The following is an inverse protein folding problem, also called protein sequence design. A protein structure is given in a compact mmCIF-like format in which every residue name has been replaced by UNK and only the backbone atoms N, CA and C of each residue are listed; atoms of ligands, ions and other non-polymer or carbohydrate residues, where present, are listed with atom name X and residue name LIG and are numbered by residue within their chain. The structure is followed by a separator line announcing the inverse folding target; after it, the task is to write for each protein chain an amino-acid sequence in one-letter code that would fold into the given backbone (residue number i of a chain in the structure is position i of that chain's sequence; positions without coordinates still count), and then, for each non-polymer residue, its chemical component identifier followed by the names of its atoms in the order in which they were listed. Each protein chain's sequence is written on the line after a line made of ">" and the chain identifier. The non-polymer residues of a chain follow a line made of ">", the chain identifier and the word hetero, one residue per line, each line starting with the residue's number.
data_IF_794040183789
#
_entry.id   IF_794040183789
#
_cell.length_a   1.000
_cell.length_b   1.000
_cell.length_c   1.000
_cell.angle_alpha   90.00
_cell.angle_beta   90.00
_cell.angle_gamma   90.00
#
_symmetry.space_group_name_H-M   'P 1'
#
loop_
_entity.id
_entity.type
_entity.pdbx_description
1 polymer ?
#
# COMPACT_ATOMS: atom_id res chain seq x y z
N UNK A 1 67.88 11.94 31.49
CA UNK A 1 68.04 12.26 32.33
C UNK A 1 66.84 10.59 31.99
N UNK A 2 66.62 9.44 32.41
CA UNK A 2 66.99 8.74 33.25
C UNK A 2 65.94 9.10 34.30
N UNK A 3 65.06 7.94 35.08
CA UNK A 3 64.93 6.21 34.95
C UNK A 3 64.48 5.86 36.17
N UNK A 4 63.34 5.01 36.11
CA UNK A 4 63.21 3.64 37.58
C UNK A 4 61.66 3.93 37.08
N UNK A 5 61.33 2.30 36.79
CA UNK A 5 61.59 1.21 37.21
C UNK A 5 61.16 0.25 38.48
N UNK A 6 60.26 -0.51 38.36
CA UNK A 6 60.18 -1.41 39.37
C UNK A 6 59.05 -2.74 38.75
N UNK A 7 58.86 -3.62 38.40
CA UNK A 7 59.38 -4.55 39.12
C UNK A 7 58.08 -5.34 39.53
N UNK A 8 57.54 -6.40 39.08
CA UNK A 8 57.74 -8.25 38.91
C UNK A 8 56.90 -8.41 38.21
N UNK A 9 57.45 -9.61 37.34
CA UNK A 9 57.22 -11.06 37.09
C UNK A 9 55.71 -11.80 37.16
N UNK A 10 55.88 -12.72 36.65
CA UNK A 10 56.29 -13.93 36.07
C UNK A 10 55.39 -14.55 35.26
N UNK A 11 55.70 -15.16 34.28
CA UNK A 11 55.08 -16.00 33.01
C UNK A 11 54.52 -17.32 33.94
N UNK A 12 53.47 -18.24 33.39
CA UNK A 12 54.05 -19.18 32.28
C UNK A 12 52.25 -19.45 31.49
N UNK A 13 52.40 -19.85 30.42
CA UNK A 13 53.05 -21.00 29.90
C UNK A 13 51.51 -22.00 29.11
N UNK A 14 51.93 -22.25 27.95
CA UNK A 14 50.97 -22.90 26.92
C UNK A 14 50.57 -24.79 27.39
N UNK A 15 49.81 -25.22 27.16
CA UNK A 15 49.50 -26.62 26.78
C UNK A 15 48.00 -26.88 25.50
N UNK A 16 48.08 -27.22 24.49
CA UNK A 16 46.87 -27.98 23.97
C UNK A 16 46.69 -29.68 24.69
N UNK A 17 45.34 -29.62 24.38
CA UNK A 17 45.00 -30.95 24.50
C UNK A 17 43.70 -31.58 23.91
N UNK A 18 43.35 -32.44 22.67
CA UNK A 18 42.19 -32.40 21.96
C UNK A 18 42.20 -33.71 22.93
N UNK A 19 40.70 -33.71 22.84
CA UNK A 19 40.13 -35.57 23.31
C UNK A 19 38.53 -35.48 23.09
N UNK A 20 38.18 -35.82 21.98
CA UNK A 20 36.67 -36.85 21.69
C UNK A 20 35.06 -36.28 22.23
N UNK A 21 34.46 -36.71 21.18
CA UNK A 21 32.98 -37.20 21.20
C UNK A 21 32.77 -38.00 22.84
N UNK A 22 31.25 -37.20 22.81
CA UNK A 22 30.15 -37.76 23.99
C UNK A 22 28.86 -37.42 22.88
N UNK A 23 28.25 -38.44 22.40
CA UNK A 23 26.83 -38.84 21.61
C UNK A 23 26.17 -38.65 22.98
N UNK A 24 25.32 -37.95 23.27
CA UNK A 24 24.50 -37.90 24.29
C UNK A 24 22.72 -37.77 23.46
N UNK A 25 22.04 -38.93 23.19
CA UNK A 25 21.06 -38.95 22.72
C UNK A 25 20.11 -38.34 23.69
N UNK A 26 19.76 -37.09 23.91
CA UNK A 26 18.61 -36.77 24.41
C UNK A 26 17.09 -36.82 23.78
N UNK A 27 16.17 -37.93 23.74
CA UNK A 27 14.70 -38.13 23.04
C UNK A 27 14.11 -36.97 23.92
N UNK A 28 13.59 -35.68 23.87
CA UNK A 28 12.62 -34.93 24.08
C UNK A 28 11.74 -34.83 22.77
N UNK A 29 10.56 -35.58 23.69
CA UNK A 29 9.42 -34.99 22.69
C UNK A 29 9.21 -33.68 22.89
N UNK A 30 9.54 -33.32 21.50
CA UNK A 30 8.60 -32.14 20.96
C UNK A 30 7.21 -32.33 20.81
N UNK A 31 6.49 -31.73 22.32
CA UNK A 31 5.68 -31.01 21.63
C UNK A 31 5.41 -29.53 20.85
N UNK A 32 5.62 -30.01 19.65
CA UNK A 32 5.00 -28.83 18.32
C UNK A 32 3.62 -28.83 18.21
N UNK A 33 3.36 -28.66 19.10
CA UNK A 33 1.92 -27.88 18.76
C UNK A 33 2.32 -26.48 18.06
N UNK A 34 1.96 -26.73 16.38
CA UNK A 34 2.20 -25.52 15.53
C UNK A 34 1.00 -24.91 15.73
N UNK A 35 0.94 -23.55 16.26
CA UNK A 35 -0.57 -22.97 15.69
C UNK A 35 -1.09 -23.18 14.27
N UNK A 36 -1.84 -24.20 14.28
CA UNK A 36 -2.03 -24.50 13.08
C UNK A 36 -3.04 -22.96 12.39
N UNK A 37 -2.68 -22.45 11.36
CA UNK A 37 -3.15 -21.06 10.77
C UNK A 37 -4.49 -21.46 10.71
N UNK A 38 -5.30 -20.96 11.42
CA UNK A 38 -6.87 -21.23 11.13
C UNK A 38 -6.79 -21.07 9.82
N UNK A 39 -7.50 -22.04 8.66
CA UNK A 39 -8.01 -21.24 7.54
C UNK A 39 -9.06 -20.39 7.76
N UNK A 40 -9.29 -19.27 7.24
CA UNK A 40 -10.03 -17.67 7.74
C UNK A 40 -11.62 -18.44 7.18
N UNK A 41 -12.47 -18.22 8.32
CA UNK A 41 -13.47 -18.93 7.50
C UNK A 41 -14.37 -18.67 6.12
N UNK A 42 -15.10 -19.10 5.75
CA UNK A 42 -15.42 -18.81 4.32
C UNK A 42 -16.57 -17.50 4.53
N UNK A 43 -16.17 -16.87 3.26
CA UNK A 43 -17.20 -15.55 3.49
C UNK A 43 -18.64 -15.66 3.90
N UNK A 44 -19.34 -15.33 4.73
CA UNK A 44 -20.63 -14.77 4.47
C UNK A 44 -21.25 -14.67 3.22
N UNK A 45 -23.00 -14.54 2.75
CA UNK A 45 -23.59 -13.92 2.11
C UNK A 45 -23.26 -12.24 2.15
N UNK A 46 -23.57 -11.76 3.49
CA UNK A 46 -23.65 -10.74 4.01
C UNK A 46 -22.15 -9.85 3.17
N UNK A 47 -21.01 -11.16 4.01
CA UNK A 47 -19.38 -10.49 3.75
C UNK A 47 -19.08 -10.06 2.23
N UNK A 48 -19.90 -11.28 1.93
CA UNK A 48 -19.64 -11.26 0.23
C UNK A 48 -20.09 -10.11 -0.25
N UNK A 49 -21.31 -9.46 -0.09
CA UNK A 49 -22.35 -8.28 -0.35
C UNK A 49 -21.15 -7.62 -0.18
N UNK A 50 -20.61 -6.87 0.92
CA UNK A 50 -19.93 -6.01 1.38
C UNK A 50 -19.05 -5.85 0.44
N UNK A 51 -18.17 -6.86 0.50
CA UNK A 51 -16.87 -7.19 -0.65
C UNK A 51 -17.27 -6.62 -2.16
N UNK A 52 -17.90 -7.06 -2.80
CA UNK A 52 -18.34 -6.56 -3.66
C UNK A 52 -18.50 -4.91 -3.98
N UNK A 53 -19.93 -4.63 -2.74
CA UNK A 53 -19.97 -2.99 -2.65
C UNK A 53 -18.28 -2.14 -2.38
N UNK A 54 -17.33 -2.60 -1.76
CA UNK A 54 -15.70 -2.17 -1.46
C UNK A 54 -15.40 -2.29 -2.96
N UNK A 55 -15.20 -3.52 -3.78
CA UNK A 55 -14.28 -3.56 -5.08
C UNK A 55 -15.07 -2.15 -6.10
N UNK A 56 -16.71 -2.33 -6.14
CA UNK A 56 -17.42 -1.61 -7.00
C UNK A 56 -16.62 0.07 -6.78
N UNK A 57 -16.45 0.43 -5.16
CA UNK A 57 -16.60 1.42 -5.11
C UNK A 57 -15.16 1.66 -5.50
N UNK A 58 -14.00 0.95 -4.93
CA UNK A 58 -12.74 1.19 -5.60
C UNK A 58 -12.42 0.91 -6.81
N UNK A 59 -12.87 0.20 -7.98
CA UNK A 59 -12.89 0.24 -9.80
C UNK A 59 -13.65 1.87 -9.95
N UNK A 60 -14.33 1.91 -8.95
CA UNK A 60 -15.23 3.59 -9.75
C UNK A 60 -14.20 4.89 -9.34
N UNK A 61 -13.85 4.73 -8.35
CA UNK A 61 -12.61 5.84 -7.59
C UNK A 61 -11.44 5.81 -8.22
N UNK A 62 -10.64 4.62 -8.34
CA UNK A 62 -9.41 4.69 -8.46
C UNK A 62 -9.36 4.57 -10.55
N UNK A 63 -10.51 4.00 -11.20
CA UNK A 63 -10.14 3.50 -12.52
C UNK A 63 -11.14 4.26 -13.09
N UNK A 64 -12.40 5.10 -12.88
CA UNK A 64 -13.48 5.60 -13.22
C UNK A 64 -14.25 4.32 -14.11
N UNK A 65 -14.42 3.34 -13.59
CA UNK A 65 -15.24 2.14 -13.98
C UNK A 65 -16.49 1.55 -13.50
N UNK A 66 -17.58 1.16 -14.04
CA UNK A 66 -18.51 0.62 -13.33
C UNK A 66 -19.16 -0.68 -14.47
N UNK A 67 -19.01 -1.59 -13.98
CA UNK A 67 -19.96 -2.52 -14.55
C UNK A 67 -21.47 -2.29 -14.68
N UNK A 68 -22.18 -2.85 -15.63
CA UNK A 68 -23.34 -2.86 -16.10
C UNK A 68 -24.13 -3.90 -15.10
N UNK A 69 -25.27 -4.15 -14.66
CA UNK A 69 -25.46 -4.74 -13.80
C UNK A 69 -25.82 -6.22 -14.57
N UNK A 70 -25.80 -6.84 -15.80
CA UNK A 70 -25.56 -7.45 -16.12
C UNK A 70 -24.46 -7.72 -17.51
N UNK A 71 -23.19 -7.78 -17.22
CA UNK A 71 -21.86 -7.46 -17.94
C UNK A 71 -22.15 -8.44 -19.07
N UNK A 72 -21.16 -8.25 -20.27
CA UNK A 72 -20.80 -8.97 -21.38
C UNK A 72 -19.48 -9.12 -21.15
N UNK A 73 -19.31 -10.51 -22.09
CA UNK A 73 -17.85 -11.28 -21.87
C UNK A 73 -16.54 -9.82 -22.36
N UNK A 74 -17.07 -8.79 -23.51
CA UNK A 74 -16.69 -7.52 -23.65
C UNK A 74 -16.29 -6.36 -23.00
N UNK A 75 -17.56 -6.32 -22.11
CA UNK A 75 -17.73 -5.66 -20.51
C UNK A 75 -16.31 -5.91 -19.46
N UNK A 76 -16.57 -7.11 -19.44
CA UNK A 76 -15.76 -7.85 -18.32
C UNK A 76 -14.12 -7.67 -18.73
N UNK A 77 -13.56 -7.77 -20.53
CA UNK A 77 -12.54 -7.96 -21.19
C UNK A 77 -12.17 -5.84 -20.89
N UNK A 78 -13.22 -5.12 -21.29
CA UNK A 78 -12.52 -3.87 -21.28
C UNK A 78 -12.46 -3.34 -19.77
N UNK A 79 -12.77 -3.81 -18.60
CA UNK A 79 -12.29 -3.27 -17.37
C UNK A 79 -11.12 -4.12 -17.06
N UNK A 80 -11.17 -5.61 -17.24
CA UNK A 80 -9.63 -5.71 -16.78
C UNK A 80 -8.53 -5.39 -17.57
N UNK A 81 -8.67 -4.71 -19.01
CA UNK A 81 -7.54 -4.38 -19.44
C UNK A 81 -7.44 -2.91 -19.17
N UNK A 82 -8.38 -1.97 -18.84
CA UNK A 82 -8.36 -0.71 -18.11
C UNK A 82 -7.88 -0.67 -16.64
N UNK A 83 -7.88 -1.82 -15.70
CA UNK A 83 -7.38 -1.82 -14.31
C UNK A 83 -6.45 -2.23 -14.33
N UNK A 84 -5.61 -2.55 -15.40
CA UNK A 84 -3.87 -3.67 -15.48
C UNK A 84 -3.35 -2.45 -15.94
N UNK A 85 -3.97 -1.62 -17.18
CA UNK A 85 -3.93 -0.47 -17.93
C UNK A 85 -2.63 -1.10 -18.62
N UNK A 86 -3.21 -2.03 -19.60
CA UNK A 86 -2.90 -2.55 -20.88
C UNK A 86 -3.67 -1.90 -21.84
N UNK A 87 -2.17 -1.90 -23.18
CA UNK A 87 -2.56 -1.24 -24.14
C UNK A 87 -1.37 -2.25 -24.92
N UNK A 88 -2.83 -2.18 -26.66
CA UNK A 88 -1.82 -3.23 -27.06
C UNK A 88 -0.65 -2.63 -28.09
N UNK A 89 0.38 -3.42 -28.69
CA UNK A 89 1.70 -3.22 -28.79
C UNK A 89 1.52 -2.92 -30.69
N UNK A 90 0.19 -2.74 -31.14
CA UNK A 90 0.29 -3.19 -32.94
C UNK A 90 0.52 -4.06 -33.39
N UNK A 91 0.25 -5.18 -32.61
CA UNK A 91 0.35 -6.71 -33.30
C UNK A 91 -0.71 -7.00 -33.97
N UNK A 92 -0.96 -7.83 -35.22
CA UNK A 92 -2.19 -8.21 -36.15
C UNK A 92 -3.30 -9.03 -35.44
N UNK A 93 -4.20 -8.02 -35.89
CA UNK A 93 -5.70 -8.80 -35.02
C UNK A 93 -5.53 -10.23 -35.17
N UNK A 94 -5.91 -11.13 -34.08
CA UNK A 94 -5.76 -12.50 -33.92
C UNK A 94 -7.09 -12.66 -34.09
N UNK A 95 -8.08 -11.98 -33.72
CA UNK A 95 -9.66 -12.57 -33.87
C UNK A 95 -10.68 -12.30 -35.00
N UNK A 96 -11.19 -13.28 -35.49
CA UNK A 96 -12.52 -13.64 -36.48
C UNK A 96 -13.48 -12.52 -36.58
N UNK A 97 -13.86 -12.19 -35.00
CA UNK A 97 -15.54 -11.73 -34.77
C UNK A 97 -15.07 -10.12 -34.36
N UNK A 98 -13.61 -9.69 -34.29
CA UNK A 98 -13.97 -8.24 -33.55
C UNK A 98 -12.74 -7.63 -34.81
N UNK A 99 -13.22 -6.48 -34.97
CA UNK A 99 -13.20 -5.23 -36.13
C UNK A 99 -12.90 -4.24 -35.37
N UNK A 100 -11.24 -3.41 -35.79
CA UNK A 100 -10.72 -2.26 -34.88
C UNK A 100 -11.98 -0.83 -34.63
N UNK A 101 -13.47 -1.18 -35.55
CA UNK A 101 -14.22 -0.31 -34.78
C UNK A 101 -15.18 -0.85 -33.51
N UNK A 102 -14.69 -2.04 -33.23
CA UNK A 102 -15.53 -2.53 -32.30
C UNK A 102 -15.15 -2.13 -31.01
N UNK A 103 -16.06 -1.52 -30.11
CA UNK A 103 -15.58 -1.25 -28.38
C UNK A 103 -14.59 -2.11 -27.92
N UNK A 104 -14.47 -3.31 -28.12
CA UNK A 104 -13.70 -4.11 -27.09
C UNK A 104 -12.63 -4.23 -28.07
N UNK A 105 -11.92 -4.33 -28.76
CA UNK A 105 -10.87 -3.98 -30.06
C UNK A 105 -9.64 -4.11 -29.43
N UNK A 106 -9.22 -2.75 -28.57
CA UNK A 106 -7.76 -2.38 -28.64
C UNK A 106 -7.66 -3.68 -27.02
N UNK A 107 -8.95 -3.29 -26.07
CA UNK A 107 -8.97 -4.47 -24.86
C UNK A 107 -8.29 -5.49 -25.24
N UNK A 108 -8.75 -6.00 -25.88
CA UNK A 108 -8.79 -7.76 -26.34
C UNK A 108 -7.74 -7.84 -27.14
N UNK A 109 -7.30 -7.01 -27.72
CA UNK A 109 -5.56 -7.35 -28.73
C UNK A 109 -5.05 -7.18 -27.21
N UNK A 110 -5.15 -6.17 -26.67
CA UNK A 110 -3.93 -6.23 -25.15
C UNK A 110 -3.65 -7.24 -24.24
N UNK A 111 -5.04 -7.61 -24.19
CA UNK A 111 -5.15 -9.08 -23.23
C UNK A 111 -4.41 -10.19 -24.16
N UNK A 112 -4.88 -10.17 -25.44
CA UNK A 112 -4.25 -11.47 -26.57
C UNK A 112 -2.69 -11.18 -26.11
N UNK A 113 -1.99 -10.52 -26.17
CA UNK A 113 -0.98 -10.18 -26.26
C UNK A 113 -0.62 -10.42 -25.02
N UNK A 114 -1.07 -10.47 -23.96
CA UNK A 114 -0.64 -10.88 -22.24
C UNK A 114 -1.02 -12.28 -22.27
N UNK A 115 -1.50 -12.85 -23.43
CA UNK A 115 -1.78 -14.81 -23.22
C UNK A 115 -2.81 -14.76 -21.97
N UNK A 116 -3.55 -13.48 -21.83
CA UNK A 116 -4.95 -13.67 -21.12
C UNK A 116 -5.88 -14.22 -21.53
N UNK A 117 -6.22 -13.92 -23.22
CA UNK A 117 -6.86 -14.23 -23.73
C UNK A 117 -6.28 -15.07 -24.65
N UNK A 118 -7.08 -16.49 -25.09
CA UNK A 118 -6.18 -17.30 -26.11
C UNK A 118 -6.80 -18.13 -27.52
N UNK A 119 -7.80 -17.28 -27.53
CA UNK A 119 -8.89 -17.86 -28.59
C UNK A 119 -8.81 -17.06 -29.27
N UNK A 120 -9.15 -17.04 -31.08
CA UNK A 120 -8.99 -16.29 -31.94
C UNK A 120 -10.74 -16.10 -32.05
N UNK A 121 -11.72 -16.16 -31.06
CA UNK A 121 -12.69 -15.64 -31.50
C UNK A 121 -13.19 -14.92 -29.22
N UNK A 122 -13.66 -13.77 -29.25
CA UNK A 122 -14.11 -13.35 -28.25
C UNK A 122 -15.60 -13.52 -28.12
N UNK A 123 -16.65 -13.08 -29.13
CA UNK A 123 -17.82 -13.16 -28.67
C UNK A 123 -18.38 -12.15 -27.66
N UNK A 124 -17.76 -11.07 -27.66
CA UNK A 124 -18.03 -9.87 -26.70
C UNK A 124 -19.16 -9.97 -26.46
N UNK A 125 -20.48 -9.18 -27.42
CA UNK A 125 -21.37 -9.09 -26.84
C UNK A 125 -22.49 -10.31 -26.27
N UNK A 126 -21.64 -11.73 -25.97
CA UNK A 126 -22.21 -12.43 -25.37
C UNK A 126 -22.17 -12.67 -23.90
N UNK A 127 -23.02 -12.96 -23.13
CA UNK A 127 -23.40 -13.29 -21.80
C UNK A 127 -22.08 -13.51 -21.31
N UNK A 128 -21.57 -12.62 -20.32
CA UNK A 128 -20.38 -13.31 -19.24
C UNK A 128 -20.52 -14.26 -18.72
N UNK A 129 -20.25 -15.74 -18.79
CA UNK A 129 -20.85 -17.01 -18.10
C UNK A 129 -19.89 -16.91 -16.84
N UNK A 130 -20.14 -17.07 -15.73
CA UNK A 130 -19.02 -17.91 -13.95
C UNK A 130 -18.09 -18.08 -14.61
N UNK A 131 -17.84 -19.15 -15.38
CA UNK A 131 -16.46 -20.08 -15.79
C UNK A 131 -15.61 -19.15 -16.30
N UNK A 132 -16.12 -18.66 -17.77
CA UNK A 132 -15.55 -17.78 -18.32
C UNK A 132 -14.89 -16.33 -17.62
N UNK A 133 -15.24 -15.62 -16.98
CA UNK A 133 -14.96 -15.08 -15.64
C UNK A 133 -13.61 -14.96 -15.17
N UNK A 134 -13.96 -16.86 -14.87
CA UNK A 134 -13.07 -17.35 -13.84
C UNK A 134 -11.37 -17.80 -14.65
N UNK A 135 -11.60 -17.67 -16.10
CA UNK A 135 -11.16 -18.73 -16.50
C UNK A 135 -10.02 -17.36 -16.91
N UNK A 136 -10.54 -15.78 -17.54
CA UNK A 136 -9.87 -14.83 -17.78
C UNK A 136 -8.94 -14.37 -16.40
N UNK A 137 -10.14 -14.09 -15.37
CA UNK A 137 -9.14 -13.98 -13.82
C UNK A 137 -8.08 -14.79 -13.32
N UNK A 138 -8.30 -16.12 -13.41
CA UNK A 138 -6.76 -16.70 -12.88
C UNK A 138 -5.49 -16.10 -14.12
N UNK A 139 -6.00 -16.30 -15.35
CA UNK A 139 -5.04 -15.69 -16.17
C UNK A 139 -3.97 -13.92 -15.88
N UNK A 140 -5.35 -13.66 -15.80
CA UNK A 140 -5.00 -11.87 -15.65
C UNK A 140 -4.04 -11.84 -13.87
N UNK A 141 -4.40 -12.57 -12.85
CA UNK A 141 -4.07 -12.64 -11.91
C UNK A 141 -3.13 -13.33 -11.85
N UNK A 142 -1.99 -13.57 -12.82
CA UNK A 142 -0.63 -14.06 -12.83
C UNK A 142 -0.33 -15.33 -12.12
N UNK A 143 -1.66 -16.33 -12.33
CA UNK A 143 -2.26 -17.81 -11.83
C UNK A 143 -1.79 -18.76 -12.52
N UNK A 144 -1.68 -18.24 -14.43
CA UNK A 144 -1.94 -19.63 -15.45
C UNK A 144 -0.90 -20.71 -14.87
N UNK A 145 0.35 -20.54 -14.60
CA UNK A 145 1.77 -21.17 -14.55
C UNK A 145 1.31 -22.22 -13.40
N UNK A 146 0.95 -21.48 -12.36
CA UNK A 146 0.39 -22.58 -10.66
C UNK A 146 -1.01 -23.13 -11.40
N UNK A 147 -1.74 -22.82 -12.03
CA UNK A 147 -2.99 -23.81 -12.54
C UNK A 147 -2.56 -25.03 -13.44
N UNK A 148 -0.94 -24.38 -14.57
CA UNK A 148 -1.01 -25.31 -15.21
C UNK A 148 -0.18 -26.90 -15.00
N UNK A 149 0.45 -26.48 -13.23
CA UNK A 149 1.07 -27.25 -12.78
C UNK A 149 0.04 -28.59 -11.88
N UNK A 150 -1.32 -28.29 -12.30
CA UNK A 150 -2.53 -29.22 -11.36
C UNK A 150 -2.09 -30.56 -12.18
N UNK A 151 -1.88 -31.84 -11.48
CA UNK A 151 -2.49 -33.01 -12.18
C UNK A 151 -4.20 -33.12 -11.78
N UNK A 152 -4.75 -34.07 -12.70
CA UNK A 152 -5.93 -34.44 -13.10
C UNK A 152 -6.25 -34.55 -11.34
N UNK A 153 -5.72 -35.83 -10.67
CA UNK A 153 -5.87 -35.66 -9.28
C UNK A 153 -6.47 -34.09 -7.92
N UNK A 154 -4.89 -33.56 -8.43
CA UNK A 154 -5.23 -32.12 -7.81
C UNK A 154 -6.63 -31.29 -7.86
N UNK A 155 -6.58 -31.19 -9.33
CA UNK A 155 -7.90 -30.71 -9.61
C UNK A 155 -9.34 -30.85 -9.40
N UNK A 156 -9.23 -32.29 -9.50
CA UNK A 156 -10.18 -32.98 -9.08
C UNK A 156 -10.68 -32.69 -7.26
N UNK A 157 -9.74 -32.41 -6.64
CA UNK A 157 -9.72 -32.38 -5.28
C UNK A 157 -10.17 -30.95 -4.60
N UNK A 158 -9.41 -29.99 -5.46
CA UNK A 158 -9.59 -28.73 -5.32
C UNK A 158 -10.96 -28.28 -6.12
N UNK A 159 -11.58 -29.04 -6.87
CA UNK A 159 -13.02 -28.36 -7.96
C UNK A 159 -14.20 -29.37 -6.76
N UNK A 160 -13.82 -30.20 -5.91
CA UNK A 160 -14.94 -31.12 -5.03
C UNK A 160 -15.34 -29.98 -4.27
N UNK A 161 -14.63 -28.99 -3.84
CA UNK A 161 -14.95 -27.30 -2.90
C UNK A 161 -15.90 -26.66 -3.74
N UNK A 162 -15.93 -26.88 -5.01
CA UNK A 162 -17.08 -25.90 -5.96
C UNK A 162 -18.03 -26.93 -5.70
N UNK A 163 -19.33 -26.74 -4.89
CA UNK A 163 -20.38 -27.52 -4.91
C UNK A 163 -21.01 -27.51 -6.37
N UNK A 164 -20.56 -28.54 -7.34
CA UNK A 164 -21.15 -28.62 -8.58
C UNK A 164 -21.45 -29.96 -9.01
N UNK A 165 -22.98 -30.35 -9.67
CA UNK A 165 -22.94 -31.81 -9.84
C UNK A 165 -22.17 -31.58 -10.94
N UNK A 166 -22.58 -33.04 -11.53
CA UNK A 166 -22.23 -34.34 -12.43
C UNK A 166 -20.99 -33.45 -13.54
N UNK A 167 -21.68 -32.26 -13.98
CA UNK A 167 -20.99 -31.36 -15.36
C UNK A 167 -19.26 -30.98 -15.11
N UNK A 168 -18.70 -31.26 -13.53
CA UNK A 168 -17.37 -31.47 -13.24
C UNK A 168 -16.69 -32.24 -14.56
N UNK A 169 -17.44 -33.26 -14.70
CA UNK A 169 -16.40 -34.56 -15.11
C UNK A 169 -16.42 -33.85 -17.12
N UNK A 170 -16.89 -32.94 -17.49
CA UNK A 170 -17.23 -32.35 -18.99
C UNK A 170 -16.24 -31.53 -19.38
N UNK A 171 -15.60 -30.97 -18.51
CA UNK A 171 -14.42 -30.39 -18.40
C UNK A 171 -13.17 -30.37 -19.34
N UNK A 172 -12.75 -29.47 -20.02
CA UNK A 172 -11.29 -29.75 -20.82
C UNK A 172 -10.19 -29.71 -19.46
N UNK A 173 -8.97 -30.48 -19.89
CA UNK A 173 -8.49 -30.33 -18.32
C UNK A 173 -7.04 -29.27 -17.94
N UNK A 174 -7.48 -28.62 -19.11
CA UNK A 174 -7.53 -26.81 -18.56
C UNK A 174 -8.29 -25.94 -18.18
N UNK A 175 -9.78 -26.43 -18.24
CA UNK A 175 -11.03 -25.63 -17.58
C UNK A 175 -10.62 -26.24 -16.04
N UNK A 176 -10.28 -27.24 -16.10
CA UNK A 176 -10.29 -28.47 -14.97
C UNK A 176 -9.12 -27.24 -13.50
N UNK A 177 -8.02 -27.64 -14.09
CA UNK A 177 -7.31 -26.86 -14.10
C UNK A 177 -6.92 -25.12 -13.34
N UNK A 178 -7.55 -24.52 -14.31
CA UNK A 178 -7.84 -23.13 -13.80
C UNK A 178 -9.06 -22.86 -13.14
N UNK A 179 -10.10 -23.47 -12.87
CA UNK A 179 -10.82 -23.63 -11.64
C UNK A 179 -10.68 -23.88 -10.90
N UNK A 180 -9.72 -24.89 -10.56
CA UNK A 180 -9.28 -25.39 -9.28
C UNK A 180 -8.18 -24.52 -8.33
N UNK A 181 -7.44 -23.76 -9.48
CA UNK A 181 -6.45 -22.79 -9.06
C UNK A 181 -7.25 -21.88 -8.67
N UNK A 182 -8.47 -21.74 -9.26
CA UNK A 182 -8.95 -20.35 -8.41
C UNK A 182 -9.70 -20.25 -7.20
N UNK A 183 -10.31 -21.64 -7.05
CA UNK A 183 -10.55 -21.83 -5.40
C UNK A 183 -9.69 -22.21 -4.56
N UNK A 184 -8.22 -22.43 -4.79
CA UNK A 184 -7.47 -22.93 -4.01
C UNK A 184 -6.73 -21.67 -3.65
N UNK A 185 -6.82 -20.87 -4.76
CA UNK A 185 -6.13 -19.52 -4.15
C UNK A 185 -6.99 -18.39 -3.57
N UNK A 186 -8.55 -18.61 -3.35
CA UNK A 186 -9.35 -17.91 -3.11
C UNK A 186 -9.60 -16.50 -3.84
N UNK A 187 -8.56 -16.84 -5.26
CA UNK A 187 -9.28 -16.05 -6.40
C UNK A 187 -10.88 -16.30 -6.42
N UNK A 188 -11.26 -17.38 -6.73
CA UNK A 188 -12.79 -17.16 -6.35
C UNK A 188 -12.99 -17.75 -4.84
N UNK A 189 -13.50 -16.54 -4.17
CA UNK A 189 -13.60 -16.96 -2.44
C UNK A 189 -14.46 -18.16 -2.54
N UNK A 190 -14.03 -18.53 -1.15
CA UNK A 190 -14.79 -19.74 -0.60
C UNK A 190 -16.75 -19.42 -0.35
N UNK A 191 -16.86 -18.17 0.19
CA UNK A 191 -18.21 -17.66 0.08
C UNK A 191 -19.19 -17.60 -1.29
N UNK A 192 -18.44 -18.37 -2.60
CA UNK A 192 -19.68 -17.60 -3.76
C UNK A 192 -19.33 -19.49 -4.20
N UNK A 193 -18.63 -20.47 -3.65
CA UNK A 193 -18.15 -21.99 -3.88
C UNK A 193 -19.85 -22.60 -3.88
N UNK A 194 -20.33 -22.55 -3.32
CA UNK A 194 -21.66 -23.15 -3.68
C UNK A 194 -22.98 -22.64 -4.23
N UNK A 195 -23.01 -21.33 -4.73
CA UNK A 195 -23.80 -20.19 -5.64
C UNK A 195 -23.02 -20.57 -7.01
N UNK A 196 -22.06 -21.19 -7.34
CA UNK A 196 -20.72 -21.55 -8.60
C UNK A 196 -21.97 -22.48 -9.58
N UNK A 197 -22.09 -21.47 -11.10
CA UNK A 197 -22.83 -22.53 -11.76
C UNK A 197 -21.96 -21.96 -13.17
N UNK A 198 -21.16 -23.18 -14.13
CA UNK A 198 -20.56 -22.79 -14.72
C UNK A 198 -20.98 -21.78 -15.81
N UNK A 199 -21.86 -22.48 -16.47
CA UNK A 199 -22.70 -21.78 -17.65
C UNK A 199 -23.57 -20.95 -17.33
N UNK A 200 -24.30 -20.49 -16.33
CA UNK A 200 -24.93 -19.35 -15.70
C UNK A 200 -24.31 -17.91 -16.33
N UNK A 201 -25.07 -17.05 -16.24
CA UNK A 201 -24.20 -15.54 -16.27
C UNK A 201 -23.98 -15.20 -15.06
N UNK A 202 -22.67 -14.23 -15.25
CA UNK A 202 -22.10 -13.92 -14.13
C UNK A 202 -23.05 -12.60 -13.98
N UNK A 203 -23.31 -12.26 -12.36
CA UNK A 203 -23.62 -11.11 -12.26
C UNK A 203 -22.85 -9.91 -12.21
N UNK A 204 -23.06 -8.75 -11.94
CA UNK A 204 -22.15 -7.39 -11.94
C UNK A 204 -21.26 -7.36 -10.59
N UNK A 205 -22.07 -8.11 -9.49
CA UNK A 205 -21.23 -8.31 -8.32
C UNK A 205 -20.24 -9.56 -8.27
N UNK A 206 -20.27 -10.88 -8.74
CA UNK A 206 -19.75 -11.75 -9.38
C UNK A 206 -18.25 -11.32 -9.64
N UNK A 207 -18.33 -10.16 -11.29
CA UNK A 207 -17.44 -9.91 -11.86
C UNK A 207 -16.59 -8.33 -11.28
N UNK A 208 -17.29 -7.63 -9.99
CA UNK A 208 -16.78 -6.57 -9.62
C UNK A 208 -15.91 -7.60 -8.56
N UNK A 209 -15.74 -8.94 -7.90
CA UNK A 209 -15.21 -9.74 -7.22
C UNK A 209 -14.05 -9.89 -7.52
N UNK A 210 -13.86 -10.65 -8.71
CA UNK A 210 -12.78 -11.36 -9.90
C UNK A 210 -12.43 -10.08 -10.09
N UNK A 211 -12.74 -9.07 -10.63
CA UNK A 211 -11.49 -7.85 -10.69
C UNK A 211 -11.15 -7.83 -9.30
N UNK A 212 -11.47 -6.88 -8.27
CA UNK A 212 -10.90 -6.93 -7.25
C UNK A 212 -10.09 -7.86 -6.99
N UNK A 213 -10.28 -9.26 -6.55
CA UNK A 213 -9.05 -10.28 -6.46
C UNK A 213 -8.14 -10.21 -7.79
N UNK A 214 -8.24 -10.19 -9.09
CA UNK A 214 -7.13 -10.28 -9.90
C UNK A 214 -6.11 -8.55 -9.07
N UNK A 215 -6.84 -7.46 -8.88
CA UNK A 215 -6.13 -6.39 -8.05
C UNK A 215 -5.36 -6.46 -7.31
N UNK A 216 -5.64 -7.03 -6.40
CA UNK A 216 -4.90 -7.81 -4.81
C UNK A 216 -3.60 -8.28 -5.74
N UNK A 217 -3.94 -9.89 -6.28
CA UNK A 217 -2.76 -10.68 -6.44
C UNK A 217 -1.76 -9.64 -7.84
N UNK A 218 -1.86 -8.52 -8.02
CA UNK A 218 -1.41 -8.04 -8.72
C UNK A 218 -0.53 -6.62 -7.98
N UNK A 219 -1.27 -6.50 -6.61
CA UNK A 219 -0.83 -5.54 -5.81
C UNK A 219 -1.28 -4.32 -6.01
N UNK A 220 -1.98 -4.07 -7.09
CA UNK A 220 -2.57 -3.02 -7.48
C UNK A 220 -4.22 -2.22 -7.21
N UNK A 221 -4.87 -3.38 -6.00
CA UNK A 221 -5.91 -2.61 -4.72
C UNK A 221 -4.83 -2.19 -3.91
N UNK A 222 -5.88 -1.61 -2.59
CA UNK A 222 -5.76 -1.01 -1.82
C UNK A 222 -4.03 -1.53 -0.68
N UNK A 223 -2.76 -0.98 -0.22
CA UNK A 223 -2.08 -1.33 -0.27
C UNK A 223 -2.04 -0.75 1.34
N UNK A 224 -1.96 -1.99 1.77
CA UNK A 224 -2.04 -1.95 3.44
C UNK A 224 -0.85 -3.16 4.12
N UNK A 225 -0.54 -3.02 5.88
CA UNK A 225 0.35 -4.07 5.96
C UNK A 225 -0.66 -4.89 6.56
N UNK A 226 -1.82 -4.31 7.56
CA UNK A 226 -2.96 -5.08 7.74
C UNK A 226 -3.75 -4.15 8.77
N UNK A 227 -4.49 -4.80 9.53
CA UNK A 227 -5.44 -3.92 10.33
C UNK A 227 -4.98 -3.67 11.92
N UNK A 228 -5.43 -2.57 12.12
CA UNK A 228 -5.52 -2.08 13.54
C UNK A 228 -6.22 -3.37 14.74
N UNK A 229 -7.00 -3.87 14.00
CA UNK A 229 -7.69 -4.99 15.05
C UNK A 229 -6.00 -6.79 14.93
N UNK A 230 -5.75 -6.82 14.01
CA UNK A 230 -4.66 -7.96 13.51
C UNK A 230 -3.71 -8.19 14.42
N UNK A 231 -3.34 -9.03 15.70
CA UNK A 231 -2.96 -9.49 16.35
C UNK A 231 -1.13 -9.38 16.13
N UNK A 232 -0.82 -9.36 14.92
CA UNK A 232 0.55 -8.97 14.23
C UNK A 232 0.86 -7.33 13.62
N UNK A 233 -0.02 -6.40 13.92
CA UNK A 233 0.04 -5.36 12.94
C UNK A 233 1.20 -4.06 13.71
N UNK A 234 1.16 -4.41 15.06
CA UNK A 234 2.59 -3.79 15.34
C UNK A 234 4.05 -4.72 15.31
N UNK A 235 3.93 -5.61 14.78
CA UNK A 235 5.11 -6.13 14.52
C UNK A 235 5.26 -5.80 12.70
N UNK A 236 4.04 -6.20 12.00
CA UNK A 236 4.45 -5.30 10.51
C UNK A 236 5.13 -4.16 10.18
N UNK A 237 4.59 -3.14 11.15
CA UNK A 237 4.61 -1.49 10.95
C UNK A 237 6.22 -1.61 11.69
N UNK A 238 6.50 -1.97 12.65
CA UNK A 238 7.90 -2.00 12.87
C UNK A 238 8.90 -3.01 11.73
N UNK A 239 8.52 -3.78 11.01
CA UNK A 239 9.41 -4.68 10.13
C UNK A 239 9.50 -3.77 9.12
N UNK A 240 8.41 -3.01 8.77
CA UNK A 240 8.33 -1.96 7.45
C UNK A 240 9.07 -0.74 8.01
N UNK A 241 9.12 -0.48 9.14
CA UNK A 241 10.19 1.22 9.63
C UNK A 241 11.91 0.50 8.98
N UNK A 242 11.76 -1.05 9.87
CA UNK A 242 13.53 -1.07 9.91
C UNK A 242 14.31 -1.38 8.60
N UNK A 243 13.55 -1.73 7.65
CA UNK A 243 13.95 -1.50 5.96
C UNK A 243 13.56 -0.55 5.52
N UNK A 244 12.90 0.62 5.75
CA UNK A 244 13.12 2.09 5.54
C UNK A 244 14.50 2.64 5.41
N UNK A 245 14.80 3.35 4.27
CA UNK A 245 15.81 4.32 4.52
C UNK A 245 15.90 5.60 3.97
N UNK A 246 16.87 6.64 4.17
CA UNK A 246 16.57 8.29 3.42
C UNK A 246 16.27 7.45 1.99
N UNK A 247 15.13 8.64 1.56
CA UNK A 247 14.44 8.40 0.22
C UNK A 247 15.06 9.37 -0.68
N UNK A 248 16.56 8.94 -1.43
CA UNK A 248 17.65 9.90 -2.00
C UNK A 248 16.53 9.62 -3.74
N UNK A 249 16.50 11.01 -4.17
CA UNK A 249 15.60 11.25 -5.63
C UNK A 249 16.63 12.63 -5.54
N UNK A 250 17.58 12.90 -6.31
CA UNK A 250 18.62 13.53 -6.76
C UNK A 250 17.90 14.61 -7.74
N UNK A 251 17.19 14.16 -8.83
CA UNK A 251 16.89 14.78 -9.86
C UNK A 251 15.52 15.76 -9.39
N UNK A 252 14.79 15.10 -8.12
CA UNK A 252 13.65 16.41 -7.56
C UNK A 252 14.37 16.84 -6.35
N UNK A 253 15.37 16.31 -5.61
CA UNK A 253 15.37 17.13 -4.53
C UNK A 253 16.52 18.23 -4.76
N UNK A 254 16.92 18.10 -6.26
CA UNK A 254 17.86 19.50 -6.71
C UNK A 254 16.78 20.26 -6.91
N UNK A 255 15.67 20.55 -7.79
CA UNK A 255 14.56 21.31 -7.64
C UNK A 255 13.96 21.77 -6.47
N UNK A 256 13.48 20.96 -5.31
CA UNK A 256 12.90 21.50 -4.22
C UNK A 256 14.15 22.13 -3.22
N UNK A 257 15.41 21.81 -3.17
CA UNK A 257 16.18 22.06 -2.69
C UNK A 257 16.57 23.34 -3.10
N UNK A 258 16.52 23.77 -4.46
CA UNK A 258 16.17 25.37 -5.21
C UNK A 258 15.00 26.11 -4.78
N UNK A 259 13.94 25.41 -5.04
CA UNK A 259 12.98 26.29 -3.81
C UNK A 259 13.10 26.58 -2.25
N UNK A 260 13.42 25.67 -1.79
CA UNK A 260 14.04 25.93 -0.13
C UNK A 260 15.08 26.98 0.16
N UNK A 261 16.07 27.13 -0.67
CA UNK A 261 17.07 27.92 -0.50
C UNK A 261 16.85 29.29 -1.12
N UNK A 262 15.82 29.48 -1.92
CA UNK A 262 14.91 30.50 -2.61
C UNK A 262 13.80 31.15 -1.28
N UNK A 263 13.62 30.73 -0.69
CA UNK A 263 12.78 30.87 0.47
C UNK A 263 11.05 30.82 -0.05
N UNK A 264 11.16 29.94 -1.35
CA UNK A 264 9.88 29.71 -1.80
C UNK A 264 8.93 28.60 -0.87
N UNK A 265 9.66 28.14 -0.22
CA UNK A 265 9.23 27.03 0.25
C UNK A 265 9.80 26.67 1.56
N UNK A 266 8.87 26.31 2.98
CA UNK A 266 9.62 26.49 4.22
C UNK A 266 10.40 24.63 4.63
N UNK A 267 9.58 23.43 3.45
CA UNK A 267 10.40 22.56 4.01
C UNK A 267 9.62 21.91 2.76
N UNK A 268 9.76 20.00 2.64
CA UNK A 268 9.31 19.97 1.17
C UNK A 268 9.49 18.17 1.75
N UNK A 269 8.95 16.81 1.15
CA UNK A 269 8.88 16.40 1.58
C UNK A 269 9.22 14.94 0.47
N UNK A 270 10.19 13.83 0.09
CA UNK A 270 10.26 12.95 -1.25
C UNK A 270 9.38 12.06 -0.60
N UNK A 271 8.54 10.85 -1.21
CA UNK A 271 8.26 10.09 -1.14
C UNK A 271 7.62 8.97 -2.45
N UNK A 272 7.99 7.97 -2.09
CA UNK A 272 7.49 6.33 -3.00
C UNK A 272 5.88 6.15 -3.39
N UNK A 273 5.57 6.16 -4.41
CA UNK A 273 3.96 5.88 -4.91
C UNK A 273 3.89 4.68 -4.98
N UNK A 274 4.99 3.91 -4.80
CA UNK A 274 4.23 2.40 -4.79
C UNK A 274 3.71 2.23 -3.40
N UNK A 275 4.08 2.82 -2.38
CA UNK A 275 3.66 2.75 -1.03
C UNK A 275 2.61 3.25 -0.56
N UNK A 276 1.65 3.91 -1.76
CA UNK A 276 0.84 4.96 -1.66
C UNK A 276 -0.81 3.61 -1.60
N UNK A 277 -1.32 4.22 -0.24
CA UNK A 277 -2.25 3.41 0.27
C UNK A 277 -3.44 3.02 -0.64
N UNK A 278 -4.11 3.95 -1.77
CA UNK A 278 -5.43 3.57 -2.57
C UNK A 278 -6.50 3.84 -1.34
N UNK A 279 -6.07 3.77 -0.11
CA UNK A 279 -7.84 3.79 0.60
C UNK A 279 -8.67 4.47 0.35
N UNK A 280 -10.41 4.24 0.84
CA UNK A 280 -11.25 5.27 0.83
C UNK A 280 -10.78 6.57 0.79
N UNK A 281 -10.66 7.83 0.52
CA UNK A 281 -10.41 9.00 0.89
C UNK A 281 -11.71 9.40 1.64
N UNK A 282 -12.85 9.28 1.97
CA UNK A 282 -14.02 9.34 2.89
C UNK A 282 -13.86 8.82 3.98
N UNK A 283 -13.24 7.41 4.31
CA UNK A 283 -12.86 6.71 5.11
C UNK A 283 -11.09 6.98 5.73
N UNK A 284 -10.83 7.59 5.06
CA UNK A 284 -9.10 7.84 5.00
C UNK A 284 -8.51 9.29 5.55
N UNK A 285 -7.24 9.30 6.85
CA UNK A 285 -6.51 10.00 7.53
C UNK A 285 -4.97 9.22 6.99
N UNK A 286 -4.29 10.42 7.25
CA UNK A 286 -2.55 10.39 7.32
C UNK A 286 -2.18 10.77 8.46
N UNK A 287 -1.74 10.34 9.30
CA UNK A 287 -0.52 11.12 10.26
C UNK A 287 0.60 10.93 10.34
N UNK A 288 1.60 11.90 10.03
CA UNK A 288 2.96 12.01 9.85
C UNK A 288 3.63 12.02 11.25
N UNK A 289 4.65 11.51 10.93
CA UNK A 289 5.93 11.51 12.26
C UNK A 289 7.00 10.87 11.75
N UNK A 290 7.94 11.55 12.91
CA UNK A 290 9.72 10.64 12.90
C UNK A 290 9.70 9.25 14.13
N UNK A 291 8.94 8.88 14.88
CA UNK A 291 9.17 7.72 16.09
C UNK A 291 8.55 7.02 15.59
N UNK A 292 9.06 5.61 15.47
CA UNK A 292 8.28 4.63 15.36
C UNK A 292 7.48 3.57 16.30
N UNK A 293 8.03 3.95 17.89
CA UNK A 293 7.34 3.70 18.68
C UNK A 293 5.92 5.14 19.20
N UNK A 294 5.63 6.28 18.43
CA UNK A 294 4.80 6.31 18.39
C UNK A 294 3.86 5.82 17.56
N UNK A 295 4.33 5.68 16.33
CA UNK A 295 3.27 4.97 15.53
C UNK A 295 2.65 3.71 16.17
N UNK A 296 3.26 2.77 16.96
CA UNK A 296 3.11 1.48 17.63
C UNK A 296 1.89 1.95 18.53
N UNK A 297 2.46 3.05 19.20
CA UNK A 297 1.50 3.58 20.14
C UNK A 297 -0.01 3.93 19.90
N UNK A 298 0.16 4.67 18.63
CA UNK A 298 -1.30 5.07 18.27
C UNK A 298 -1.43 4.27 18.12
N UNK A 299 -0.97 3.00 17.12
CA UNK A 299 -2.23 2.22 16.71
C UNK A 299 -2.90 1.10 17.96
N UNK A 300 -1.66 0.50 19.09
CA UNK A 300 -2.37 0.60 20.44
C UNK A 300 -3.56 1.22 20.86
N UNK A 301 -3.61 2.46 21.04
CA UNK A 301 -4.15 3.50 21.24
C UNK A 301 -5.64 3.59 20.57
N UNK A 302 -5.64 3.44 18.97
CA UNK A 302 -7.05 2.94 19.02
C UNK A 302 -7.65 1.94 18.60
N UNK A 303 -6.88 1.03 18.75
CA UNK A 303 -7.78 -0.34 19.38
C UNK A 303 -8.22 -0.81 20.38
N UNK A 304 -7.18 0.45 21.47
CA UNK A 304 -7.83 0.20 22.95
C UNK A 304 -9.15 1.37 22.94
N UNK A 305 -9.55 2.46 21.89
CA UNK A 305 -10.42 2.69 22.05
C UNK A 305 -11.51 2.38 21.02
N UNK A 306 -11.72 1.42 20.92
CA UNK A 306 -12.27 0.33 19.72
C UNK A 306 -12.45 0.58 18.36
N UNK A 307 -11.66 1.67 17.59
CA UNK A 307 -11.27 1.87 16.03
C UNK A 307 -10.60 0.32 15.84
N UNK A 308 -11.24 0.26 14.91
CA UNK A 308 -10.45 -0.98 13.58
C UNK A 308 -10.26 -0.16 12.68
N UNK A 309 -8.74 -0.32 11.68
CA UNK A 309 -8.64 0.58 10.33
C UNK A 309 -7.65 -0.30 10.08
N UNK A 310 -7.41 -0.31 8.44
CA UNK A 310 -6.65 -0.56 8.03
C UNK A 310 -5.37 0.29 7.83
N UNK A 311 -4.25 -0.14 8.05
CA UNK A 311 -3.09 0.51 8.16
C UNK A 311 -1.81 0.63 7.22
N UNK A 312 -1.43 1.75 6.89
CA UNK A 312 -0.04 1.68 5.50
C UNK A 312 0.95 2.52 6.11
N UNK A 313 2.12 1.90 6.20
CA UNK A 313 3.39 3.04 6.68
C UNK A 313 4.25 3.38 5.23
N UNK A 314 3.65 4.80 4.90
CA UNK A 314 4.65 4.93 3.57
C UNK A 314 5.93 6.09 4.48
N UNK A 315 6.77 4.94 3.59
CA UNK A 315 8.36 6.06 4.02
C UNK A 315 8.44 7.36 3.54
N UNK A 316 8.63 8.22 4.08
CA UNK A 316 9.37 9.69 3.60
C UNK A 316 10.42 10.20 4.09
N UNK A 317 11.28 11.04 3.03
CA UNK A 317 12.01 12.07 3.65
C UNK A 317 11.68 13.01 3.68
N UNK A 318 11.93 14.09 5.30
CA UNK A 318 11.71 15.30 4.95
C UNK A 318 12.73 16.16 5.45
N UNK A 319 13.04 17.28 4.17
CA UNK A 319 13.44 18.36 3.79
C UNK A 319 13.19 19.50 4.67
N UNK A 320 14.02 20.30 5.41
CA UNK A 320 14.05 21.82 6.33
C UNK A 320 15.10 22.40 6.33
N UNK A 321 15.33 23.51 6.38
CA UNK A 321 16.14 24.84 6.56
C UNK A 321 16.42 24.19 8.37
N UNK A 322 17.95 23.89 8.31
CA UNK A 322 18.31 23.65 9.80
C UNK A 322 19.05 24.97 10.22
N UNK A 323 18.64 24.88 11.02
CA UNK A 323 19.22 26.43 11.46
C UNK A 323 20.58 26.00 13.00
N UNK A 324 21.51 26.93 12.87
CA UNK A 324 23.04 26.60 13.54
C UNK A 324 22.77 26.54 14.75
N UNK A 325 21.50 27.78 15.70
CA UNK A 325 21.39 27.26 17.36
C UNK A 325 21.09 25.42 17.21
N UNK A 326 20.85 24.83 16.86
CA UNK A 326 20.39 23.52 16.82
C UNK A 326 21.35 22.22 16.96
N UNK A 327 22.20 23.20 16.98
CA UNK A 327 24.11 22.20 16.85
C UNK A 327 24.63 22.11 15.70
N UNK A 328 25.25 21.21 16.37
CA UNK A 328 26.74 20.99 14.80
C UNK A 328 25.68 20.30 13.80
N UNK A 329 26.14 20.07 12.66
CA UNK A 329 25.56 19.54 11.45
C UNK A 329 25.65 17.65 11.59
N UNK A 330 24.85 17.02 11.86
CA UNK A 330 25.24 15.31 12.28
C UNK A 330 24.91 14.79 10.52
N UNK A 331 25.60 13.60 10.48
CA UNK A 331 25.05 12.76 9.29
C UNK A 331 25.35 10.81 10.34
N UNK A 332 24.29 10.40 9.98
CA UNK A 332 23.57 9.30 10.05
C UNK A 332 22.46 8.61 8.99
N UNK A 333 22.69 7.35 9.41
CA UNK A 333 21.66 6.64 7.83
C UNK A 333 20.15 7.26 7.89
N UNK A 334 19.60 7.67 9.79
CA UNK A 334 18.04 8.41 9.35
C UNK A 334 18.47 9.84 9.56
N UNK A 335 19.41 10.44 9.02
CA UNK A 335 19.35 12.22 9.13
C UNK A 335 20.89 12.46 9.05
N UNK A 336 20.44 13.68 7.58
CA UNK A 336 21.72 14.79 7.16
C UNK A 336 21.76 15.93 7.10
N UNK A 337 22.58 16.25 7.67
CA UNK A 337 22.69 18.12 7.75
C UNK A 337 23.55 18.33 6.33
N UNK A 338 23.09 18.78 5.67
CA UNK A 338 24.16 19.22 4.15
C UNK A 338 24.07 20.78 4.05
N UNK A 339 25.42 21.32 3.91
CA UNK A 339 25.73 22.82 3.68
C UNK A 339 25.16 23.09 1.99
N UNK A 340 24.46 24.26 2.02
CA UNK A 340 23.87 25.02 1.15
C UNK A 340 24.87 25.96 0.51
N UNK A 341 24.43 26.83 -0.67
CA UNK A 341 25.62 27.23 -1.36
C UNK A 341 25.35 28.95 0.00
N UNK A 342 24.22 29.29 -0.24
CA UNK A 342 23.89 30.62 0.39
C UNK A 342 24.29 30.57 1.95
N UNK A 343 24.87 29.24 2.16
CA UNK A 343 25.38 28.84 3.60
C UNK A 343 24.81 28.41 5.07
N UNK A 344 23.27 28.72 4.57
CA UNK A 344 22.59 27.78 5.29
C UNK A 344 22.92 26.34 5.37
N UNK A 345 22.04 25.40 6.02
CA UNK A 345 22.07 24.02 6.45
C UNK A 345 20.74 23.54 5.86
N UNK A 346 20.63 22.19 5.17
CA UNK A 346 19.13 21.61 5.01
C UNK A 346 19.51 20.17 5.54
N UNK A 347 18.63 20.34 6.35
CA UNK A 347 18.04 18.79 7.20
C UNK A 347 17.30 17.77 6.19
N UNK A 348 17.35 16.72 6.49
CA UNK A 348 16.85 15.64 5.24
C UNK A 348 16.78 14.61 6.71
N UNK A 349 15.51 13.76 6.82
CA UNK A 349 14.87 13.26 8.40
C UNK A 349 14.35 12.19 8.00
N UNK A 350 14.92 10.86 8.13
CA UNK A 350 13.91 9.89 8.13
C UNK A 350 12.23 10.09 8.62
N UNK A 351 11.59 9.77 8.06
CA UNK A 351 9.95 9.92 8.94
C UNK A 351 9.56 8.91 7.88
N UNK A 352 7.88 9.22 8.42
CA UNK A 352 7.01 8.69 7.79
C UNK A 352 5.69 9.19 7.50
N UNK A 353 4.71 8.56 7.00
CA UNK A 353 3.39 9.14 6.82
C UNK A 353 2.63 7.85 7.27
N UNK A 354 1.42 7.83 8.55
CA UNK A 354 1.12 6.36 8.91
C UNK A 354 -0.36 6.72 8.64
N UNK A 355 -0.76 5.79 7.32
CA UNK A 355 -2.18 6.06 6.72
C UNK A 355 -3.24 5.48 7.22
N UNK A 356 -4.35 5.38 7.36
CA UNK A 356 -5.56 4.64 7.89
C UNK A 356 -6.56 4.97 7.56
N UNK A 357 -7.33 3.56 6.74
CA UNK A 357 -8.82 3.83 6.65
C UNK A 357 -9.86 3.11 7.10
N UNK A 358 -10.30 3.62 7.83
CA UNK A 358 -11.46 3.20 9.25
C UNK A 358 -12.59 2.26 8.69
N UNK A 359 -12.40 1.61 9.56
CA UNK A 359 -14.24 0.74 9.15
C UNK A 359 -15.48 1.56 8.65
N UNK A 360 -16.20 2.71 9.20
CA UNK A 360 -16.64 3.95 9.24
C UNK A 360 -16.07 5.07 8.86
N UNK A 361 -16.99 6.04 8.60
CA UNK A 361 -16.82 7.59 8.72
C UNK A 361 -17.15 8.04 10.23
N UNK A 362 -17.89 7.48 11.02
CA UNK A 362 -17.80 7.90 12.61
C UNK A 362 -16.62 7.68 13.22
N UNK A 363 -15.94 6.50 12.61
CA UNK A 363 -14.48 5.95 13.66
C UNK A 363 -13.72 7.01 12.90
N UNK A 364 -13.78 7.14 12.08
CA UNK A 364 -13.01 8.59 11.32
C UNK A 364 -12.88 9.74 11.92
N UNK A 365 -14.05 10.51 12.47
CA UNK A 365 -14.80 11.35 13.19
C UNK A 365 -13.92 11.62 14.92
N UNK A 366 -13.96 10.20 15.30
CA UNK A 366 -13.36 10.57 16.32
C UNK A 366 -11.76 10.29 16.48
N UNK A 367 -11.05 10.45 15.52
CA UNK A 367 -9.77 9.98 15.38
C UNK A 367 -8.96 11.50 16.08
N UNK A 368 -9.50 12.35 15.64
CA UNK A 368 -9.11 14.05 16.38
C UNK A 368 -9.35 13.74 18.14
N UNK A 369 -10.32 13.40 18.72
CA UNK A 369 -10.37 13.37 19.55
C UNK A 369 -9.74 12.71 20.22
N UNK A 370 -9.40 11.07 20.10
CA UNK A 370 -8.25 10.62 20.59
C UNK A 370 -6.63 11.08 20.34
N UNK A 371 -6.32 12.13 19.16
CA UNK A 371 -4.72 12.45 19.46
C UNK A 371 -5.06 13.67 20.46
N UNK A 372 -6.30 14.30 20.04
CA UNK A 372 -6.34 15.80 21.16
C UNK A 372 -5.58 15.65 22.85
N UNK A 373 -6.41 14.09 23.08
CA UNK A 373 -6.22 13.71 24.61
C UNK A 373 -5.06 13.06 24.35
N UNK A 374 -4.61 12.26 23.66
CA UNK A 374 -3.48 11.21 24.12
C UNK A 374 -2.45 11.54 23.51
N UNK A 375 -2.57 12.22 22.34
CA UNK A 375 -0.89 12.42 21.36
C UNK A 375 -0.70 13.65 20.93
N UNK A 376 -1.12 14.78 21.68
CA UNK A 376 -1.01 16.28 21.74
C UNK A 376 -0.22 16.69 22.88
N UNK A 377 0.86 17.22 22.93
CA UNK A 377 1.44 17.89 23.81
C UNK A 377 1.00 19.25 23.64
N UNK A 378 0.68 19.67 25.06
CA UNK A 378 -0.44 21.07 25.57
C UNK A 378 0.82 21.57 27.17
N UNK A 379 1.90 20.80 27.51
CA UNK A 379 2.63 21.28 28.21
C UNK A 379 3.97 20.80 28.13
N UNK A 380 5.26 21.29 28.75
CA UNK A 380 6.57 20.36 28.74
C UNK A 380 6.30 19.21 29.58
N UNK A 381 5.84 19.49 30.61
CA UNK A 381 5.63 18.30 31.75
C UNK A 381 4.00 17.46 31.55
N UNK A 382 3.49 17.71 30.67
CA UNK A 382 2.03 16.93 30.12
C UNK A 382 2.72 15.25 30.52
N UNK A 383 1.56 14.54 31.25
CA UNK A 383 1.95 12.96 31.73
C UNK A 383 0.78 12.42 30.88
N UNK A 384 0.51 11.11 30.96
CA UNK A 384 -0.53 10.36 30.10
C UNK A 384 -0.41 10.56 28.35
N UNK A 385 0.70 11.29 28.07
CA UNK A 385 0.60 11.18 26.72
C UNK A 385 1.28 9.52 25.91
N UNK A 386 1.32 9.35 25.05
CA UNK A 386 1.86 8.01 24.12
C UNK A 386 3.39 8.90 23.75
N UNK A 387 4.29 8.22 23.63
CA UNK A 387 5.65 8.17 23.20
C UNK A 387 6.10 9.43 21.98
N UNK A 388 6.80 10.52 22.64
CA UNK A 388 7.09 11.21 21.62
C UNK A 388 6.01 12.71 20.79
N UNK A 389 5.02 12.65 21.92
CA UNK A 389 4.21 13.13 21.54
C UNK A 389 4.43 15.05 21.04
N UNK A 390 3.95 15.13 19.99
CA UNK A 390 4.60 16.66 19.66
C UNK A 390 3.40 17.70 19.99
N UNK A 391 3.65 19.09 20.35
CA UNK A 391 2.84 20.26 20.53
C UNK A 391 2.12 20.64 18.83
N UNK A 392 2.93 20.17 17.75
CA UNK A 392 1.98 20.64 16.90
C UNK A 392 2.05 19.38 16.04
N UNK A 393 1.17 18.46 16.28
CA UNK A 393 1.41 16.97 15.65
C UNK A 393 0.86 17.29 13.93
N UNK A 394 1.12 16.14 13.43
CA UNK A 394 0.22 16.55 11.70
C UNK A 394 -0.71 15.54 11.26
N UNK A 395 -1.52 15.79 10.75
CA UNK A 395 -2.59 14.61 10.42
C UNK A 395 -3.59 15.16 9.27
N UNK A 396 -4.09 14.62 8.56
CA UNK A 396 -4.56 15.53 7.48
C UNK A 396 -5.72 14.35 6.47
N UNK A 397 -6.61 14.97 6.01
CA UNK A 397 -7.99 14.39 4.95
C UNK A 397 -7.82 15.39 3.56
N UNK A 398 -8.08 13.85 2.91
CA UNK A 398 -8.18 14.36 1.64
C UNK A 398 -9.82 14.92 1.53
N UNK A 399 -10.52 14.49 2.14
CA UNK A 399 -12.19 14.82 2.29
C UNK A 399 -12.28 16.23 3.28
N UNK A 400 -13.43 16.66 3.15
CA UNK A 400 -13.23 17.62 4.49
C UNK A 400 -13.88 16.65 5.95
N UNK A 401 -13.71 17.41 6.90
CA UNK A 401 -13.65 16.98 7.96
C UNK A 401 -14.04 18.26 9.46
N UNK A 402 -14.86 18.27 9.90
CA UNK A 402 -14.98 19.59 10.78
C UNK A 402 -14.01 19.61 11.39
N UNK A 403 -13.58 21.42 12.01
CA UNK A 403 -12.75 21.60 12.77
C UNK A 403 -11.42 21.76 12.05
N UNK A 404 -10.87 21.06 10.45
CA UNK A 404 -9.97 20.74 9.93
C UNK A 404 -9.74 22.36 9.19
N UNK A 405 -8.72 22.40 8.96
CA UNK A 405 -7.99 23.57 7.86
C UNK A 405 -7.93 23.34 6.70
N UNK A 406 -8.22 24.35 5.77
CA UNK A 406 -7.59 24.21 4.34
C UNK A 406 -6.62 24.77 4.05
N UNK A 407 -5.65 24.04 3.69
CA UNK A 407 -4.04 24.25 3.18
C UNK A 407 -3.82 23.45 1.85
N UNK A 408 -2.95 23.47 1.17
CA UNK A 408 -2.01 22.94 -0.01
C UNK A 408 -1.31 22.28 -0.53
N UNK A 409 -1.16 21.85 -1.42
CA UNK A 409 -0.13 21.03 -2.11
C UNK A 409 0.26 21.02 -3.28
N UNK A 410 1.54 21.38 -3.27
CA UNK A 410 2.41 21.29 -4.87
C UNK A 410 3.54 19.91 -4.69
N UNK A 411 3.06 19.50 -6.32
CA UNK A 411 3.40 17.72 -6.04
C UNK A 411 4.37 18.04 -7.30
N UNK A 412 5.13 17.61 -7.65
CA UNK A 412 6.05 16.84 -8.64
C UNK A 412 6.61 15.41 -8.52
N UNK A 413 6.47 15.02 -9.57
CA UNK A 413 6.66 13.28 -9.77
C UNK A 413 7.54 13.18 -10.69
N UNK A 414 8.11 12.19 -10.56
CA UNK A 414 9.26 11.01 -11.61
C UNK A 414 9.28 10.04 -11.01
N UNK A 415 8.73 9.09 -12.27
CA UNK A 415 8.62 7.50 -12.12
C UNK A 415 7.59 7.22 -11.19
N UNK A 416 8.50 6.66 -9.72
CA UNK A 416 7.33 6.02 -9.00
C UNK A 416 7.85 7.22 -7.41
N UNK A 417 8.85 8.22 -7.56
CA UNK A 417 9.13 9.19 -6.57
C UNK A 417 8.41 10.58 -6.84
N UNK A 418 7.86 11.22 -5.75
CA UNK A 418 7.47 12.69 -5.88
C UNK A 418 7.95 13.49 -4.90
N UNK A 419 8.28 14.50 -4.90
CA UNK A 419 8.65 15.53 -4.23
C UNK A 419 7.05 16.62 -3.90
N UNK A 420 6.44 17.14 -2.08
CA UNK A 420 5.39 17.61 -2.50
C UNK A 420 6.02 18.51 -1.16
N UNK A 421 5.53 19.64 -1.06
CA UNK A 421 5.55 20.86 -0.04
C UNK A 421 3.97 21.23 0.37
N UNK A 422 3.98 21.75 1.87
CA UNK A 422 2.61 22.04 1.94
C UNK A 422 2.76 23.66 2.33
N UNK A 423 1.79 24.35 2.03
CA UNK A 423 1.55 26.03 2.23
C UNK A 423 0.47 26.26 2.54
N UNK A 424 -0.26 27.24 2.74
CA UNK A 424 -1.23 28.26 2.78
C UNK A 424 -1.79 27.89 1.53
N UNK A 425 -3.12 28.27 1.77
CA UNK A 425 -4.52 28.16 0.86
C UNK A 425 -4.25 28.90 -0.55
N UNK A 426 -3.42 30.11 -0.54
CA UNK A 426 -3.15 31.02 -0.99
C UNK A 426 -1.93 31.05 -1.85
N UNK A 427 -1.13 30.29 -1.24
CA UNK A 427 -0.08 30.18 -2.03
C UNK A 427 0.73 29.34 -3.04
N UNK A 428 -0.84 28.40 -3.85
CA UNK A 428 -0.03 27.11 -4.59
C UNK A 428 0.31 27.23 -5.69
N UNK A 429 -0.17 28.85 -6.29
CA UNK A 429 0.26 29.03 -7.91
C UNK A 429 1.63 29.37 -8.08
N UNK A 430 2.05 30.52 -6.96
CA UNK A 430 2.96 31.30 -6.84
C UNK A 430 4.29 30.39 -6.58
N UNK A 431 4.00 29.35 -6.01
CA UNK A 431 5.45 28.14 -5.43
C UNK A 431 5.17 27.54 -6.62
N UNK A 432 4.14 27.15 -7.82
CA UNK A 432 3.86 26.59 -8.89
C UNK A 432 4.44 27.25 -9.81
N UNK A 433 4.62 28.26 -10.11
CA UNK A 433 5.41 29.25 -10.53
C UNK A 433 7.18 29.32 -10.43
N UNK A 434 7.30 29.39 -9.41
CA UNK A 434 8.76 29.16 -8.99
C UNK A 434 9.56 28.43 -8.57
N UNK A 435 8.47 27.02 -9.00
CA UNK A 435 9.08 25.95 -9.42
C UNK A 435 9.36 25.68 -10.93
N UNK A 436 8.50 26.00 -11.74
CA UNK A 436 8.81 26.53 -13.10
C UNK A 436 9.89 27.43 -13.55
N UNK A 437 10.34 28.39 -12.56
CA UNK A 437 11.41 28.94 -13.05
C UNK A 437 12.54 28.44 -13.03
N UNK A 438 12.76 27.23 -11.69
CA UNK A 438 13.39 26.49 -11.25
C UNK A 438 13.99 25.53 -12.39
N UNK A 439 12.99 24.64 -12.82
CA UNK A 439 12.74 23.40 -14.04
C UNK A 439 11.58 23.84 -15.16
N UNK A 440 12.04 24.62 -16.00
CA UNK A 440 10.56 24.63 -17.13
C UNK A 440 9.91 23.83 -17.26
N UNK A 441 10.20 22.85 -17.60
CA UNK A 441 9.97 21.05 -18.10
C UNK A 441 8.79 20.86 -16.96
N UNK A 442 8.92 20.52 -15.60
CA UNK A 442 8.17 20.28 -14.41
C UNK A 442 7.14 20.50 -14.36
N UNK A 443 6.06 19.16 -14.73
CA UNK A 443 4.56 19.74 -14.12
C UNK A 443 4.46 19.68 -12.44
N UNK A 444 4.15 20.95 -12.08
CA UNK A 444 3.49 20.65 -10.94
C UNK A 444 1.81 20.50 -10.99
N UNK A 445 1.53 20.03 -10.26
CA UNK A 445 0.64 19.35 -9.28
C UNK A 445 -0.09 19.81 -8.63
N UNK A 446 -1.12 20.94 -8.31
CA UNK A 446 -1.69 21.49 -6.90
C UNK A 446 -2.73 21.07 -6.84
N UNK A 447 -3.47 20.61 -5.47
CA UNK A 447 -4.33 20.35 -4.87
C UNK A 447 -4.68 20.91 -3.54
N UNK A 448 -5.81 21.25 -3.00
CA UNK A 448 -6.34 21.24 -1.65
C UNK A 448 -6.41 19.83 -0.94
N UNK A 449 -6.42 20.39 0.51
CA UNK A 449 -6.93 19.25 1.62
C UNK A 449 -6.74 19.92 3.04
N UNK A 450 -7.60 19.09 3.94
CA UNK A 450 -7.81 19.10 5.37
C UNK A 450 -6.63 18.99 6.23
N UNK A 451 -5.75 19.65 7.13
CA UNK A 451 -5.26 19.75 8.16
C UNK A 451 -5.55 19.91 9.30
N UNK A 452 -5.42 19.46 10.30
CA UNK A 452 -5.74 19.75 11.86
C UNK A 452 -4.99 20.99 12.24
N UNK A 453 -5.56 21.50 12.82
CA UNK A 453 -5.66 23.18 13.50
C UNK A 453 -4.51 23.02 14.00
N UNK A 454 -3.22 22.21 14.75
CA UNK A 454 -2.24 22.01 15.54
C UNK A 454 -1.18 22.94 14.48
N UNK A 455 -1.52 21.95 13.22
CA UNK A 455 -0.13 21.66 12.24
C UNK A 455 -0.78 23.28 11.33
N UNK A 456 -1.53 23.87 10.84
CA UNK A 456 -1.92 24.62 10.10
C UNK A 456 -1.05 26.11 11.38
N UNK A 457 -1.84 26.39 12.11
CA UNK A 457 -0.90 27.12 13.43
C UNK A 457 0.34 27.12 13.30
N UNK A 458 0.98 25.97 12.45
CA UNK A 458 2.66 25.92 12.16
C UNK A 458 2.94 26.79 11.06
N UNK A 459 2.28 26.62 10.56
CA UNK A 459 2.32 26.72 8.82
C UNK A 459 2.09 28.86 9.02
N UNK A 460 1.31 29.26 9.71
CA UNK A 460 0.93 30.68 10.31
C UNK A 460 2.07 31.33 11.21
N UNK A 461 2.91 30.24 11.47
CA UNK A 461 4.07 30.93 12.74
C UNK A 461 3.21 31.46 14.09
N UNK A 462 2.19 30.22 14.09
CA UNK A 462 1.83 30.11 15.61
C UNK A 462 2.14 28.75 16.44
N UNK A 463 2.36 28.95 17.53
CA UNK A 463 3.17 27.63 18.03
C UNK A 463 2.07 27.16 19.65
N UNK A 464 0.99 27.68 19.84
CA UNK A 464 0.34 27.29 21.53
C UNK A 464 -1.19 27.01 20.39
#
# INVERSE_FOLDING_TARGET
>A
MYAATRLNATRFGSALAAGALLLTLWSGQAHGQGAGARAAAPLTAEQTTLLSEEYRQFLKDQFGYTLPSVPTKGDFVKALAAVLNLEPSGKPNPFQDIKESSPYYKSALALYEKGILTQDRLDGDQPLTQSTAVYIAVKAAGLKELAYTYPAEKAARSLAKLHTDDEISQLTPQAAQELAAAADTELLPAGLHEAFQRNEPASASYAEILLGRVLELQGLYKHELGRVSDPDILRQVRDAWNVQNLIQQPDLQNIVDQALQADLITGYNVKDDRYTPRFDSARSLTYGHSEIDHALQLIGLLRSENIDARVQLEPKTSAFIYLKEWGEPVQTDDYKVVKIDNGNYIAYAKEYDLSFEFATAQQKDRFQEIVLKYAKKNSEDQSGLIAHSWWQPLYYSRTELPDYKVIANNKITKGHYYAQTFSLADKPEAIAEGIRKISPATKVESYRFWVDEPFYNYLIGEYK
#
